data_IF_016038733471
#
_entry.id   IF_016038733471
#
_cell.length_a   1.000
_cell.length_b   1.000
_cell.length_c   1.000
_cell.angle_alpha   90.00
_cell.angle_beta   90.00
_cell.angle_gamma   90.00
#
_symmetry.space_group_name_H-M   'P 1'
#
loop_
_entity.id
_entity.type
_entity.pdbx_description
1 polymer ?
#
# COMPACT_ATOMS: atom_id res chain seq x y z
N UNK A 1 -10.16 38.74 -6.64
CA UNK A 1 -8.91 37.38 -6.59
C UNK A 1 -9.56 37.09 -8.27
N UNK A 2 -8.94 36.80 -9.06
CA UNK A 2 -9.38 36.04 -10.68
C UNK A 2 -9.47 35.04 -10.00
N UNK A 3 -10.71 34.07 -10.71
CA UNK A 3 -11.16 32.56 -10.34
C UNK A 3 -10.38 32.49 -11.80
N UNK A 4 -9.47 31.12 -11.14
CA UNK A 4 -8.58 30.49 -11.90
C UNK A 4 -9.30 29.48 -12.83
N UNK A 5 -8.61 29.52 -13.76
CA UNK A 5 -9.66 28.75 -15.42
C UNK A 5 -9.58 27.05 -15.40
N UNK A 6 -10.40 26.41 -16.02
CA UNK A 6 -10.43 25.31 -15.88
C UNK A 6 -9.11 24.42 -16.38
N UNK A 7 -8.35 25.18 -17.28
CA UNK A 7 -7.23 24.72 -17.90
C UNK A 7 -5.82 24.73 -16.93
N UNK A 8 -6.17 25.81 -16.00
CA UNK A 8 -5.15 26.15 -14.89
C UNK A 8 -5.35 25.04 -13.80
N UNK A 9 -6.36 24.60 -13.35
CA UNK A 9 -6.97 23.96 -12.45
C UNK A 9 -6.44 22.74 -12.70
N UNK A 10 -6.69 22.17 -14.38
CA UNK A 10 -6.32 21.09 -14.65
C UNK A 10 -5.05 21.01 -14.40
N UNK A 11 -4.04 21.62 -14.87
CA UNK A 11 -2.30 21.62 -14.72
C UNK A 11 -2.03 21.42 -13.44
N UNK A 12 -3.02 21.95 -12.80
CA UNK A 12 -2.16 22.20 -11.45
C UNK A 12 -2.90 20.57 -10.71
N UNK A 13 -3.78 20.26 -10.68
CA UNK A 13 -3.91 18.84 -10.36
C UNK A 13 -2.89 18.00 -10.49
N UNK A 14 -2.83 17.84 -12.40
CA UNK A 14 -2.02 17.26 -12.48
C UNK A 14 -0.14 17.01 -11.85
N UNK A 15 0.20 18.06 -11.76
CA UNK A 15 1.17 18.39 -11.37
C UNK A 15 0.97 18.23 -9.64
N UNK A 16 0.04 18.27 -8.86
CA UNK A 16 -0.57 17.65 -7.76
C UNK A 16 -0.11 16.23 -7.61
N UNK A 17 -0.70 15.26 -8.69
CA UNK A 17 -0.51 14.12 -8.89
C UNK A 17 0.77 13.69 -9.07
N UNK A 18 1.38 13.80 -9.52
CA UNK A 18 2.96 13.54 -9.65
C UNK A 18 3.73 13.81 -8.57
N UNK A 19 3.52 15.13 -7.78
CA UNK A 19 4.52 15.11 -6.68
C UNK A 19 3.65 14.17 -5.50
N UNK A 20 2.91 14.26 -5.74
CA UNK A 20 1.96 13.22 -4.77
C UNK A 20 2.91 11.72 -5.11
N UNK A 21 3.41 11.33 -6.05
CA UNK A 21 3.69 10.02 -6.32
C UNK A 21 5.01 10.03 -6.50
N UNK A 22 5.60 10.83 -6.31
CA UNK A 22 6.96 11.31 -6.23
C UNK A 22 7.46 11.27 -5.02
N UNK A 23 6.70 11.96 -3.99
CA UNK A 23 7.18 11.85 -2.60
C UNK A 23 6.49 10.39 -1.98
N UNK A 24 5.42 10.28 -2.09
CA UNK A 24 4.67 8.56 -1.90
C UNK A 24 5.92 7.64 -1.74
N UNK A 25 6.85 7.71 -3.20
CA UNK A 25 7.54 6.71 -3.36
C UNK A 25 8.98 7.01 -2.83
N UNK A 26 9.56 8.34 -2.66
CA UNK A 26 10.36 8.46 -1.63
C UNK A 26 9.95 8.14 -0.29
N UNK A 27 8.90 8.68 0.42
CA UNK A 27 8.48 7.75 1.61
C UNK A 27 8.55 6.88 1.91
N UNK A 28 8.38 5.73 0.97
CA UNK A 28 8.53 4.20 1.11
C UNK A 28 9.75 3.92 0.69
N UNK A 29 11.03 4.53 0.07
CA UNK A 29 11.61 4.09 -0.03
C UNK A 29 13.05 4.56 1.44
N UNK A 30 12.52 5.17 2.11
CA UNK A 30 12.70 5.56 2.86
C UNK A 30 12.95 5.16 4.44
N UNK A 31 11.20 4.51 4.40
CA UNK A 31 10.86 3.66 5.28
C UNK A 31 11.53 2.28 5.32
N UNK A 32 11.63 1.79 4.09
CA UNK A 32 12.31 0.57 3.72
C UNK A 32 13.85 0.59 4.11
N UNK A 33 14.39 1.58 3.79
CA UNK A 33 15.79 1.36 4.56
C UNK A 33 16.00 1.67 6.05
N UNK A 34 14.92 2.38 6.50
CA UNK A 34 15.09 2.86 8.13
C UNK A 34 14.74 1.27 8.54
N UNK A 35 13.94 0.70 8.39
CA UNK A 35 13.31 -0.41 8.55
C UNK A 35 14.35 -2.12 8.49
N UNK A 36 15.68 -1.50 7.21
CA UNK A 36 16.38 -2.25 6.88
C UNK A 36 15.79 -3.67 6.20
N UNK A 37 14.37 -3.39 5.81
CA UNK A 37 13.72 -4.11 4.71
C UNK A 37 13.81 -3.82 3.38
N UNK A 38 13.44 -4.28 2.30
CA UNK A 38 13.21 -3.87 0.89
C UNK A 38 12.22 -3.00 0.60
N UNK A 39 11.72 -2.92 -0.27
CA UNK A 39 10.73 -2.06 -0.55
C UNK A 39 9.10 -2.66 -0.56
N UNK A 40 9.50 -4.05 -1.62
CA UNK A 40 8.26 -5.11 -1.36
C UNK A 40 8.08 -6.02 0.19
N UNK A 41 9.07 -6.29 0.97
CA UNK A 41 8.39 -5.99 2.23
C UNK A 41 7.97 -5.60 2.81
N UNK A 42 8.04 -4.35 3.00
CA UNK A 42 7.76 -3.05 3.27
C UNK A 42 5.98 -3.16 3.33
N UNK A 43 5.59 -2.99 1.72
CA UNK A 43 4.11 -2.82 1.40
C UNK A 43 3.61 -4.41 1.87
N UNK A 44 4.30 -5.28 1.85
CA UNK A 44 3.76 -6.81 2.27
C UNK A 44 3.33 -6.77 3.74
N UNK A 45 3.99 -5.74 4.94
CA UNK A 45 3.44 -6.00 6.21
C UNK A 45 2.73 -4.47 6.05
N UNK A 46 2.93 -3.44 5.39
CA UNK A 46 1.17 -2.35 5.26
C UNK A 46 0.23 -3.01 5.24
N UNK A 47 -0.14 -4.02 3.89
CA UNK A 47 -1.39 -4.34 3.58
C UNK A 47 -1.37 -5.41 5.49
N UNK A 48 -0.53 -6.10 5.74
CA UNK A 48 -1.05 -6.99 6.74
C UNK A 48 -1.39 -6.47 7.98
N UNK A 49 -0.74 -5.14 8.10
CA UNK A 49 -1.20 -3.89 9.59
C UNK A 49 -2.48 -3.67 9.03
N UNK A 50 -3.04 -3.36 8.27
CA UNK A 50 -3.99 -2.47 7.45
C UNK A 50 -5.98 -3.81 7.54
N UNK A 51 -5.08 -4.78 7.45
CA UNK A 51 -6.37 -5.89 7.11
C UNK A 51 -6.50 -7.35 8.41
N UNK A 52 -5.30 -6.85 8.71
CA UNK A 52 -4.97 -7.78 9.77
C UNK A 52 -4.14 -9.70 9.53
N UNK A 53 -4.95 -9.87 8.31
CA UNK A 53 -4.60 -11.22 7.90
C UNK A 53 -4.92 -11.06 6.31
N UNK A 54 -4.23 -11.92 5.45
CA UNK A 54 -4.76 -12.07 4.10
C UNK A 54 -4.18 -13.55 3.65
N UNK A 55 -4.29 -13.95 2.61
CA UNK A 55 -3.73 -15.03 1.88
C UNK A 55 -2.52 -14.77 1.08
N UNK A 56 -1.75 -16.12 0.59
CA UNK A 56 -0.64 -15.27 0.39
C UNK A 56 -0.73 -14.91 -1.43
N UNK A 57 -2.04 -15.64 -2.14
CA UNK A 57 -2.52 -14.86 -3.34
C UNK A 57 -3.14 -13.65 -3.15
N UNK A 58 -3.74 -12.89 -2.03
CA UNK A 58 -4.18 -11.62 -2.16
C UNK A 58 -2.77 -10.93 -1.47
N UNK A 59 -1.67 -11.35 -1.11
CA UNK A 59 -0.14 -10.33 -0.75
C UNK A 59 0.28 -10.88 -2.55
N UNK A 60 0.32 -11.60 -3.30
CA UNK A 60 0.95 -11.83 -4.36
C UNK A 60 0.22 -10.41 -5.56
N UNK A 61 -1.03 -10.62 -5.27
CA UNK A 61 -2.08 -9.50 -6.39
C UNK A 61 -1.32 -8.62 -5.60
N UNK A 62 -1.40 -8.00 -4.36
CA UNK A 62 -1.03 -6.44 -3.66
C UNK A 62 0.31 -5.99 -4.18
N UNK A 63 1.43 -7.12 -4.04
CA UNK A 63 2.77 -6.52 -4.25
C UNK A 63 3.05 -6.80 -5.45
N UNK A 64 2.40 -7.44 -6.43
CA UNK A 64 2.40 -7.47 -7.93
C UNK A 64 3.76 -8.47 -8.42
N UNK A 65 4.06 -9.36 -7.56
CA UNK A 65 5.01 -10.59 -7.70
C UNK A 65 4.23 -11.99 -7.87
N UNK A 66 5.21 -12.70 -8.93
CA UNK A 66 4.90 -14.31 -8.71
C UNK A 66 4.78 -14.93 -7.90
N UNK A 67 4.22 -16.00 -8.02
CA UNK A 67 4.06 -17.29 -6.79
C UNK A 67 5.19 -17.52 -6.25
N UNK A 68 6.49 -17.76 -6.77
CA UNK A 68 7.63 -18.40 -6.26
C UNK A 68 8.02 -16.96 -5.48
N UNK A 69 8.36 -15.92 -6.15
CA UNK A 69 8.79 -14.45 -5.26
C UNK A 69 7.60 -14.07 -4.17
N UNK A 70 6.52 -14.63 -3.99
CA UNK A 70 5.52 -14.05 -3.17
C UNK A 70 6.21 -15.32 -1.82
N UNK A 71 6.32 -16.24 -2.06
CA UNK A 71 6.54 -17.68 -1.46
C UNK A 71 8.13 -17.19 -0.81
N UNK A 72 8.96 -16.57 -1.53
CA UNK A 72 10.50 -16.50 -0.96
C UNK A 72 10.39 -14.90 -0.11
N UNK A 73 9.37 -13.88 -0.47
CA UNK A 73 8.94 -13.20 0.15
C UNK A 73 8.87 -13.72 1.53
N UNK A 74 7.57 -14.17 1.70
CA UNK A 74 6.97 -14.86 2.54
C UNK A 74 7.94 -15.21 4.33
N UNK A 75 8.96 -16.44 3.40
CA UNK A 75 9.91 -17.18 4.27
C UNK A 75 10.73 -16.35 4.58
N UNK A 76 11.04 -15.20 4.11
CA UNK A 76 12.33 -14.20 4.53
C UNK A 76 11.26 -13.30 6.00
N UNK A 77 10.15 -12.53 5.54
CA UNK A 77 9.80 -12.37 6.66
C UNK A 77 9.29 -13.28 8.02
N UNK A 78 8.97 -14.50 7.66
CA UNK A 78 8.55 -15.63 9.00
C UNK A 78 10.32 -15.28 9.61
N UNK A 79 11.28 -15.82 8.84
CA UNK A 79 12.50 -15.85 9.47
C UNK A 79 12.86 -14.86 10.12
N UNK A 80 12.49 -13.50 9.60
CA UNK A 80 12.47 -12.63 10.66
C UNK A 80 11.90 -12.21 11.66
N UNK A 81 11.19 -13.18 11.63
CA UNK A 81 10.22 -12.71 12.76
C UNK A 81 9.14 -11.65 12.51
N UNK A 82 8.53 -11.58 11.39
CA UNK A 82 7.76 -10.11 11.15
C UNK A 82 6.14 -10.58 10.88
N UNK A 83 6.38 -12.22 10.51
CA UNK A 83 5.14 -12.38 10.14
C UNK A 83 4.71 -13.92 10.42
N UNK A 84 3.65 -14.37 10.76
CA UNK A 84 3.13 -15.95 11.21
C UNK A 84 2.32 -16.49 10.01
N UNK A 85 2.40 -18.11 9.86
CA UNK A 85 1.33 -18.37 8.94
C UNK A 85 1.03 -19.27 9.78
N UNK A 86 -0.78 -19.06 9.27
CA UNK A 86 -2.01 -20.15 10.12
C UNK A 86 -2.66 -20.92 9.78
N UNK A 87 -3.20 -21.48 9.94
CA UNK A 87 -4.15 -22.62 9.24
C UNK A 87 -5.60 -21.75 8.92
N UNK A 88 -6.08 -21.89 7.43
CA UNK A 88 -7.29 -21.32 7.13
C UNK A 88 -8.61 -21.82 7.64
N UNK A 89 -9.37 -21.05 8.47
CA UNK A 89 -10.21 -22.41 9.25
C UNK A 89 -11.05 -22.38 8.02
N UNK A 90 -11.12 -21.12 6.92
CA UNK A 90 -12.37 -21.79 5.42
C UNK A 90 -12.12 -23.32 5.10
N UNK A 91 -10.52 -23.24 4.70
CA UNK A 91 -9.83 -24.19 3.69
C UNK A 91 -9.01 -24.76 4.25
N UNK A 92 -8.90 -26.09 5.00
CA UNK A 92 -7.56 -26.78 5.56
C UNK A 92 -6.29 -26.95 4.35
N UNK A 93 -6.89 -26.88 3.36
CA UNK A 93 -5.51 -26.67 2.22
C UNK A 93 -4.88 -25.37 2.59
N UNK A 94 -5.69 -24.03 2.59
CA UNK A 94 -5.06 -22.84 2.69
C UNK A 94 -4.02 -22.12 3.58
N UNK A 95 -3.55 -21.45 3.91
CA UNK A 95 -2.72 -21.12 4.59
C UNK A 95 -3.19 -19.08 4.88
N UNK A 96 -2.83 -18.92 5.80
CA UNK A 96 -3.22 -17.49 5.89
C UNK A 96 -1.76 -16.83 6.95
N UNK A 97 -1.74 -15.73 6.57
CA UNK A 97 -0.60 -14.69 6.82
C UNK A 97 -1.03 -13.73 8.00
N UNK A 98 -0.44 -13.60 9.00
CA UNK A 98 -0.80 -12.53 9.97
C UNK A 98 0.64 -11.81 10.48
N UNK A 99 0.52 -10.90 10.66
CA UNK A 99 1.86 -10.23 11.53
C UNK A 99 1.87 -10.66 12.91
N UNK A 100 3.14 -11.17 12.84
CA UNK A 100 3.69 -12.24 14.00
C UNK A 100 3.41 -10.94 15.14
N UNK A 101 2.66 -11.70 16.80
CA UNK A 101 2.50 -10.75 17.63
C UNK A 101 4.13 -10.19 18.21
N UNK A 102 4.88 -11.05 18.04
CA UNK A 102 6.30 -9.96 18.65
C UNK A 102 6.61 -9.39 18.10
N UNK A 103 6.15 -9.02 16.72
CA UNK A 103 6.66 -7.97 16.21
C UNK A 103 5.37 -6.75 16.05
N UNK A 104 4.70 -7.00 16.35
CA UNK A 104 3.36 -6.42 15.99
C UNK A 104 3.23 -4.80 16.53
N UNK A 105 3.76 -4.63 17.74
CA UNK A 105 3.40 -3.28 18.47
C UNK A 105 5.42 -2.78 17.75
N UNK A 106 6.38 -3.09 17.03
CA UNK A 106 7.33 -2.68 16.32
C UNK A 106 7.14 -2.30 15.29
N UNK A 107 6.86 -2.91 14.51
CA UNK A 107 6.15 -2.75 13.04
C UNK A 107 4.92 -1.69 13.15
N UNK A 108 4.03 -1.26 14.13
CA UNK A 108 2.59 -0.87 14.48
C UNK A 108 3.44 0.89 14.11
N UNK A 109 4.36 0.77 14.92
CA UNK A 109 5.32 2.26 15.14
C UNK A 109 5.75 3.02 13.88
N UNK A 110 6.13 1.93 13.06
CA UNK A 110 6.80 2.06 11.40
C UNK A 110 5.61 3.23 10.85
N UNK A 111 4.41 2.60 10.95
CA UNK A 111 3.32 3.37 10.08
C UNK A 111 2.33 4.19 11.05
N UNK A 112 2.67 4.57 12.29
CA UNK A 112 1.60 4.80 13.13
C UNK A 112 1.58 6.76 12.70
N UNK A 113 3.16 7.12 12.85
CA UNK A 113 2.83 8.40 12.25
C UNK A 113 2.48 9.03 10.97
N UNK A 114 2.71 7.76 10.01
CA UNK A 114 2.07 8.41 8.57
C UNK A 114 0.51 8.04 8.54
N UNK A 115 0.41 7.05 9.30
CA UNK A 115 -1.46 7.06 9.10
C UNK A 115 -2.18 8.04 10.16
N UNK A 116 -1.80 8.64 11.16
CA UNK A 116 -2.10 9.31 12.10
C UNK A 116 -2.51 10.98 11.07
N UNK A 117 -1.21 11.12 10.57
CA UNK A 117 -1.25 12.47 9.76
C UNK A 117 -1.83 12.05 8.38
N UNK A 118 -1.75 11.26 7.86
CA UNK A 118 -3.14 11.08 6.53
C UNK A 118 -4.79 11.26 7.55
N UNK A 119 -5.11 10.35 8.56
CA UNK A 119 -6.15 10.88 9.33
C UNK A 119 -6.37 11.87 9.61
N UNK A 120 -5.81 13.01 9.94
CA UNK A 120 -5.89 14.19 10.60
C UNK A 120 -5.84 15.04 9.21
N UNK A 121 -5.41 15.03 7.88
CA UNK A 121 -5.55 15.46 6.56
C UNK A 121 -7.04 15.39 6.05
N UNK A 122 -6.97 13.74 6.06
CA UNK A 122 -8.82 13.43 5.74
C UNK A 122 -9.79 13.88 6.18
N UNK A 123 -9.65 13.89 7.79
CA UNK A 123 -10.58 14.29 8.30
C UNK A 123 -11.04 15.94 8.68
N UNK A 124 -10.10 16.48 8.06
CA UNK A 124 -10.41 18.17 7.58
C UNK A 124 -11.26 18.46 6.28
N UNK A 125 -11.61 17.36 5.76
CA UNK A 125 -12.43 17.96 4.44
C UNK A 125 -13.75 17.37 4.93
N UNK A 126 -14.74 18.01 4.33
CA UNK A 126 -16.01 18.07 4.39
C UNK A 126 -16.45 16.67 3.79
N UNK A 127 -17.60 16.63 4.43
CA UNK A 127 -18.58 14.90 4.03
C UNK A 127 -17.81 14.94 2.07
N UNK A 128 -19.00 16.41 1.84
CA UNK A 128 -19.33 16.47 0.72
C UNK A 128 -18.09 16.27 -1.06
N UNK A 129 -16.80 16.81 0.12
CA UNK A 129 -15.50 17.01 -0.44
C UNK A 129 -14.68 15.56 -0.43
N UNK A 130 -14.83 14.94 0.96
CA UNK A 130 -14.09 13.40 0.83
C UNK A 130 -15.33 12.30 -0.17
N UNK A 131 -15.91 12.28 -0.36
CA UNK A 131 -16.71 11.72 -1.62
C UNK A 131 -16.27 11.62 -2.75
N UNK A 132 -15.57 13.29 -3.23
CA UNK A 132 -15.23 13.49 -4.58
C UNK A 132 -13.73 12.97 -4.41
N UNK A 133 -12.90 13.56 -3.47
CA UNK A 133 -11.49 12.68 -2.99
C UNK A 133 -11.56 11.22 -3.11
N UNK A 134 -12.34 10.98 -2.70
CA UNK A 134 -12.58 9.27 -2.98
C UNK A 134 -12.70 8.15 -3.97
N UNK A 135 -13.71 9.36 -4.94
CA UNK A 135 -13.59 8.92 -6.16
C UNK A 135 -12.73 8.97 -7.37
N UNK A 136 -11.83 9.92 -6.95
CA UNK A 136 -10.66 10.64 -7.77
C UNK A 136 -9.40 9.79 -7.44
N UNK A 137 -9.37 8.83 -5.99
CA UNK A 137 -8.47 8.25 -5.72
C UNK A 137 -8.46 6.69 -6.47
N UNK A 138 -9.91 6.39 -6.23
CA UNK A 138 -9.89 5.09 -6.76
C UNK A 138 -10.40 5.07 -8.38
N UNK A 139 -10.42 5.84 -8.93
CA UNK A 139 -10.13 6.13 -10.57
C UNK A 139 -8.92 5.78 -10.73
N UNK A 140 -7.58 6.94 -10.39
CA UNK A 140 -5.76 6.33 -10.36
C UNK A 140 -5.89 5.57 -10.19
N UNK A 141 -6.25 4.63 -8.56
CA UNK A 141 -5.83 3.21 -8.43
C UNK A 141 -6.24 2.02 -9.64
N UNK A 142 -7.58 2.70 -10.29
CA UNK A 142 -7.95 1.63 -11.77
C UNK A 142 -6.83 2.11 -12.50
N UNK A 143 -6.74 3.25 -13.09
CA UNK A 143 -6.06 3.46 -14.25
C UNK A 143 -4.47 2.85 -14.00
N UNK A 144 -3.83 3.22 -13.08
CA UNK A 144 -2.60 2.70 -13.06
C UNK A 144 -2.47 1.44 -12.59
N UNK A 145 -3.78 0.08 -12.63
CA UNK A 145 -3.40 -0.90 -12.26
C UNK A 145 -4.45 -1.29 -14.14
N UNK A 146 -4.35 -0.87 -14.30
CA UNK A 146 -5.00 -1.19 -16.18
C UNK A 146 -3.43 -0.38 -17.19
N UNK A 147 -3.13 0.48 -16.65
CA UNK A 147 -1.41 0.76 -17.31
C UNK A 147 -0.16 -0.32 -16.61
N UNK A 148 -0.16 -0.89 -15.43
CA UNK A 148 0.76 -1.98 -15.90
C UNK A 148 0.30 -2.62 -16.50
N UNK A 149 -1.15 -3.06 -16.09
CA UNK A 149 -1.45 -5.01 -16.82
C UNK A 149 -0.98 -4.46 -18.50
N UNK A 150 -0.84 -3.53 -18.66
CA UNK A 150 -0.88 -3.00 -20.15
C UNK A 150 0.95 -3.42 -20.72
N UNK A 151 1.65 -2.73 -19.68
CA UNK A 151 3.18 -2.90 -19.76
C UNK A 151 3.32 -4.34 -19.54
N UNK A 152 3.06 -4.69 -18.68
CA UNK A 152 3.35 -6.70 -18.19
C UNK A 152 2.82 -7.53 -19.59
N UNK A 153 2.24 -7.31 -20.22
CA UNK A 153 1.69 -7.48 -21.50
C UNK A 153 2.44 -7.13 -22.96
N UNK A 154 3.05 -6.06 -22.46
CA UNK A 154 3.67 -5.83 -23.95
C UNK A 154 4.81 -6.88 -24.21
N UNK A 155 5.42 -6.97 -25.14
CA UNK A 155 6.64 -7.71 -25.52
C UNK A 155 7.94 -7.81 -25.40
#
# INVERSE_FOLDING_TARGET
MMKSTKTELKKRALMAVRDYGVNLTQFRNAMSEWAGLNVTDMECLRLLFFKGIATPSELARYTGLTSGATTAMLDRLERAGLIERRPNPKDRRGTLIAPAQSSAEKAASWFESARNAQDELISSYLESELEIIADVFERFAKLWDDERRKVQKAP
#
